data_IF_587320228330
#
_entry.id   IF_587320228330
#
_cell.length_a   1.000
_cell.length_b   1.000
_cell.length_c   1.000
_cell.angle_alpha   90.00
_cell.angle_beta   90.00
_cell.angle_gamma   90.00
#
_symmetry.space_group_name_H-M   'P 1'
#
loop_
_entity.id
_entity.type
_entity.pdbx_description
1 polymer ?
#
# COMPACT_ATOMS: atom_id res chain seq x y z
N UNK A 1 11.33 9.01 -14.53
CA UNK A 1 10.67 8.20 -14.02
C UNK A 1 10.74 6.89 -13.15
N UNK A 2 10.69 6.27 -11.99
CA UNK A 2 10.58 4.98 -11.27
C UNK A 2 9.63 4.78 -10.59
N UNK A 3 9.07 3.35 -11.03
CA UNK A 3 8.19 3.10 -10.50
C UNK A 3 8.32 1.79 -9.89
N UNK A 4 7.83 1.59 -8.41
CA UNK A 4 7.79 0.84 -7.39
C UNK A 4 6.44 0.03 -7.25
N UNK A 5 6.43 -1.81 -7.36
CA UNK A 5 5.89 -1.97 -6.95
C UNK A 5 5.41 -2.68 -5.53
N UNK A 6 4.75 -2.39 -4.49
CA UNK A 6 4.67 -2.50 -3.49
C UNK A 6 3.56 -3.54 -2.38
N UNK A 7 3.81 -3.90 -1.77
CA UNK A 7 2.89 -4.47 -0.94
C UNK A 7 3.52 -4.06 0.59
N UNK A 8 1.82 -3.18 0.98
CA UNK A 8 1.85 -2.68 2.54
C UNK A 8 2.58 -3.29 3.33
N UNK A 9 2.29 -4.73 3.58
CA UNK A 9 3.11 -5.57 4.77
C UNK A 9 3.99 -6.08 4.42
N UNK A 10 4.70 -6.17 3.15
CA UNK A 10 5.51 -7.18 2.71
C UNK A 10 6.94 -6.81 3.20
N UNK A 11 7.82 -7.48 4.07
CA UNK A 11 9.19 -7.06 4.52
C UNK A 11 9.93 -6.82 3.73
N UNK A 12 10.42 -7.15 2.69
CA UNK A 12 11.23 -6.55 0.94
C UNK A 12 10.24 -5.26 0.26
N UNK A 13 9.54 -5.10 0.73
CA UNK A 13 8.71 -3.47 0.11
C UNK A 13 9.12 -2.44 1.12
N UNK A 14 9.19 -2.95 2.59
CA UNK A 14 9.59 -2.28 3.39
C UNK A 14 11.40 -2.20 3.31
N UNK A 15 11.98 -2.83 2.93
CA UNK A 15 13.87 -2.60 2.89
C UNK A 15 14.00 -1.93 2.35
N UNK A 16 13.18 -2.30 0.70
CA UNK A 16 13.70 -1.71 -0.21
C UNK A 16 13.01 0.26 -0.24
N UNK A 17 12.01 0.54 0.81
CA UNK A 17 11.54 1.93 0.72
C UNK A 17 12.48 2.74 1.08
N UNK A 18 13.60 2.58 2.60
CA UNK A 18 14.52 3.57 2.46
C UNK A 18 15.44 3.95 1.64
N UNK A 19 16.17 3.28 0.89
CA UNK A 19 17.30 3.39 -0.04
C UNK A 19 16.26 3.74 -1.43
N UNK A 20 15.31 3.63 -1.69
CA UNK A 20 14.11 4.70 -2.99
C UNK A 20 14.24 5.88 -2.41
N UNK A 21 13.76 6.14 -1.47
CA UNK A 21 13.76 7.93 -0.70
C UNK A 21 15.10 8.54 -0.94
N UNK A 22 16.07 7.57 -0.85
CA UNK A 22 17.77 8.48 -0.82
C UNK A 22 17.77 8.40 -2.47
N UNK A 23 17.67 7.51 -2.99
CA UNK A 23 17.35 8.27 -4.50
C UNK A 23 16.42 8.97 -4.73
N UNK A 24 15.37 9.18 -4.42
CA UNK A 24 14.55 10.21 -4.80
C UNK A 24 15.09 11.82 -4.37
N UNK A 25 15.76 11.73 -3.29
CA UNK A 25 16.22 12.73 -2.60
C UNK A 25 17.39 13.29 -3.36
N UNK A 26 18.41 12.37 -3.81
CA UNK A 26 19.59 12.49 -4.55
C UNK A 26 19.46 12.97 -5.84
N UNK A 27 18.16 12.60 -6.39
CA UNK A 27 18.16 12.92 -8.05
C UNK A 27 17.01 14.31 -8.00
N UNK A 28 16.48 14.29 -7.16
CA UNK A 28 15.34 15.63 -6.76
C UNK A 28 14.57 15.54 -8.06
N UNK A 29 14.08 17.07 -8.48
CA UNK A 29 13.21 17.48 -9.52
C UNK A 29 13.61 16.37 -11.15
N UNK A 30 14.60 15.49 -11.34
CA UNK A 30 14.98 15.13 -12.33
C UNK A 30 14.29 13.47 -12.60
N UNK A 31 13.79 12.82 -11.50
CA UNK A 31 12.53 11.85 -11.32
C UNK A 31 11.28 12.58 -10.29
N UNK A 32 10.40 11.18 -11.11
CA UNK A 32 9.66 11.41 -10.01
C UNK A 32 9.17 10.21 -9.97
N UNK A 33 8.31 9.36 -8.73
CA UNK A 33 8.22 8.27 -8.48
C UNK A 33 6.66 7.88 -8.69
N UNK A 34 6.46 7.12 -8.98
CA UNK A 34 4.68 6.32 -8.78
C UNK A 34 5.03 4.65 -8.26
N UNK A 35 4.25 4.84 -7.12
CA UNK A 35 4.20 3.44 -6.45
C UNK A 35 2.94 3.00 -6.92
N UNK A 36 2.74 1.54 -7.27
CA UNK A 36 1.94 0.69 -7.58
C UNK A 36 1.31 -0.21 -6.71
N UNK A 37 0.88 -0.23 -6.17
CA UNK A 37 -0.26 -1.12 -4.71
C UNK A 37 -0.29 -2.57 -5.80
N UNK A 38 1.04 -3.83 -4.65
CA UNK A 38 0.94 -4.80 -5.16
C UNK A 38 -0.05 -5.99 -4.61
N UNK A 39 -0.74 -6.43 -3.76
CA UNK A 39 -1.02 -7.08 -2.60
C UNK A 39 -0.69 -8.32 -3.13
N UNK A 40 -0.08 -9.18 -2.30
CA UNK A 40 0.46 -10.23 -2.72
C UNK A 40 -0.78 -11.41 -1.93
N UNK A 41 -0.64 -12.31 -3.24
CA UNK A 41 -1.96 -13.62 -2.59
C UNK A 41 -1.39 -14.18 -1.62
N UNK A 42 -0.28 -14.51 -0.78
CA UNK A 42 0.34 -15.03 0.45
C UNK A 42 0.15 -14.43 1.69
N UNK A 43 -0.08 -13.05 1.65
CA UNK A 43 -0.38 -12.18 2.74
C UNK A 43 -1.95 -12.03 3.07
N UNK A 44 -2.43 -12.22 3.84
CA UNK A 44 -3.82 -12.36 4.60
C UNK A 44 -4.28 -10.88 3.68
N UNK A 45 -3.94 -10.07 4.78
CA UNK A 45 -4.32 -8.51 4.41
C UNK A 45 -3.29 -7.25 3.68
N UNK A 46 -2.71 -7.93 2.62
CA UNK A 46 -2.11 -7.05 1.99
C UNK A 46 -3.23 -6.42 0.75
N UNK A 47 -4.57 -6.61 0.48
CA UNK A 47 -5.45 -6.32 -0.52
C UNK A 47 -6.43 -5.09 0.54
N UNK A 48 -6.53 -5.86 1.62
CA UNK A 48 -6.81 -4.87 2.93
C UNK A 48 -6.11 -3.37 2.48
N UNK A 49 -4.58 -3.79 3.17
CA UNK A 49 -4.02 -2.86 3.61
C UNK A 49 -3.86 -1.77 2.07
N UNK A 50 -3.66 -2.52 0.92
CA UNK A 50 -3.79 -1.70 -0.20
C UNK A 50 -4.37 -1.15 -0.32
N UNK A 51 -6.15 -1.41 0.16
CA UNK A 51 -7.41 -0.92 -0.18
C UNK A 51 -7.38 0.97 0.73
N UNK A 52 -7.12 0.49 1.92
CA UNK A 52 -6.64 1.57 2.97
C UNK A 52 -5.87 3.12 2.19
N UNK A 53 -4.55 2.92 1.21
CA UNK A 53 -3.97 3.41 0.73
C UNK A 53 -4.56 3.88 -0.64
N UNK A 54 -5.49 3.11 -1.09
CA UNK A 54 -6.16 4.06 -2.27
C UNK A 54 -7.97 5.03 -1.45
N UNK A 55 -7.92 4.82 -0.48
CA UNK A 55 -8.70 5.69 0.47
C UNK A 55 -8.48 6.12 0.62
N UNK A 56 -6.86 6.77 1.71
CA UNK A 56 -6.36 7.40 2.26
C UNK A 56 -5.64 8.67 0.56
N UNK A 57 -5.48 8.32 -0.27
CA UNK A 57 -4.82 9.20 -1.45
C UNK A 57 -5.90 9.11 -2.10
N UNK A 58 -7.46 9.08 -1.94
CA UNK A 58 -8.42 9.95 -2.53
C UNK A 58 -9.14 11.27 -1.38
N UNK A 59 -8.86 10.58 -0.01
CA UNK A 59 -9.32 11.62 0.63
C UNK A 59 -8.03 12.96 1.11
N UNK A 60 -6.43 12.31 1.31
CA UNK A 60 -5.47 13.42 1.98
C UNK A 60 -4.06 12.76 0.85
N UNK A 61 -4.34 12.88 -0.60
CA UNK A 61 -2.87 12.59 -1.28
C UNK A 61 -1.27 13.02 -0.65
N UNK A 62 -1.45 13.72 0.23
CA UNK A 62 -0.08 14.46 0.71
C UNK A 62 0.17 13.53 1.50
N UNK A 63 -0.91 12.58 2.48
CA UNK A 63 -0.40 11.55 3.70
C UNK A 63 -0.21 10.04 3.31
N UNK A 64 -0.45 9.58 2.01
CA UNK A 64 -0.62 8.40 1.26
C UNK A 64 1.07 7.46 1.72
N UNK A 65 1.81 8.35 1.49
CA UNK A 65 3.30 8.10 1.81
C UNK A 65 3.91 7.66 3.64
N UNK A 66 2.90 8.85 4.05
CA UNK A 66 2.60 8.45 5.43
C UNK A 66 2.44 7.67 6.04
N UNK A 67 1.31 7.16 5.27
CA UNK A 67 0.45 6.07 5.66
C UNK A 67 1.21 4.77 5.21
N UNK A 68 1.96 4.69 3.94
CA UNK A 68 2.76 3.70 3.60
C UNK A 68 3.76 3.50 4.61
N UNK A 69 4.42 4.13 4.75
CA UNK A 69 5.61 4.14 6.14
C UNK A 69 4.83 3.49 7.31
N UNK A 70 4.20 4.14 8.21
CA UNK A 70 3.29 3.76 9.00
C UNK A 70 2.27 2.12 8.72
N UNK A 71 2.40 1.89 8.02
CA UNK A 71 2.35 -0.02 7.57
C UNK A 71 3.95 -0.49 7.35
N UNK A 72 4.58 -0.04 7.18
CA UNK A 72 5.80 -0.50 6.91
C UNK A 72 6.22 -0.68 8.51
N UNK A 73 5.98 0.52 9.69
CA UNK A 73 6.48 0.22 10.42
C UNK A 73 5.31 -0.64 11.18
N UNK A 74 4.47 -1.13 11.38
CA UNK A 74 3.29 -1.93 11.95
C UNK A 74 2.87 -3.24 11.48
N UNK A 75 3.71 -3.34 10.50
CA UNK A 75 3.13 -4.18 9.84
C UNK A 75 3.03 -5.91 10.07
N UNK A 76 3.91 -6.20 11.33
CA UNK A 76 4.07 -7.14 11.98
C UNK A 76 2.53 -7.60 12.83
N UNK A 77 1.67 -6.64 13.24
CA UNK A 77 0.42 -6.86 13.56
C UNK A 77 -0.67 -7.48 12.27
N UNK A 78 -0.61 -6.97 11.32
CA UNK A 78 -0.70 -7.88 10.10
C UNK A 78 -0.03 -9.26 9.32
N UNK A 79 0.22 -9.50 9.50
CA UNK A 79 1.10 -10.47 9.12
C UNK A 79 0.48 -11.95 9.63
N UNK A 80 0.15 -12.94 8.74
CA UNK A 80 -0.63 -14.34 9.06
C UNK A 80 -0.74 -14.63 10.58
N UNK A 81 0.37 -15.03 10.68
CA UNK A 81 0.56 -15.88 12.31
C UNK A 81 0.03 -14.80 13.55
N UNK A 82 0.18 -13.47 13.18
CA UNK A 82 -0.50 -12.60 13.99
C UNK A 82 -1.92 -12.33 13.58
N UNK A 83 -2.74 -12.53 12.76
CA UNK A 83 -3.88 -12.75 12.58
C UNK A 83 -4.64 -13.84 12.71
N UNK A 84 -4.01 -14.52 12.45
CA UNK A 84 -4.21 -16.31 12.47
C UNK A 84 -5.56 -16.50 13.34
N UNK A 85 -5.77 -16.40 14.52
CA UNK A 85 -6.74 -15.81 15.42
C UNK A 85 -7.94 -14.93 15.66
N UNK A 86 -7.66 -13.84 14.71
CA UNK A 86 -8.23 -12.97 14.36
C UNK A 86 -9.91 -12.86 13.39
N UNK A 87 -10.92 -12.48 13.54
CA UNK A 87 -11.68 -12.07 12.81
C UNK A 87 -11.15 -11.59 11.48
N UNK A 88 -12.06 -11.63 10.18
CA UNK A 88 -11.33 -10.35 9.10
C UNK A 88 -11.84 -8.86 9.73
N UNK A 89 -12.61 -9.16 10.22
CA UNK A 89 -13.29 -7.70 10.66
C UNK A 89 -12.88 -6.86 11.43
N UNK A 90 -12.42 -7.63 12.54
CA UNK A 90 -11.10 -7.06 13.41
C UNK A 90 -9.75 -6.70 13.22
N UNK A 91 -9.71 -7.31 11.93
CA UNK A 91 -8.37 -6.46 11.65
C UNK A 91 -8.75 -5.96 10.27
N UNK A 92 -9.46 -5.73 9.99
CA UNK A 92 -9.73 -4.34 9.46
C UNK A 92 -10.29 -3.22 9.73
N UNK A 93 -10.87 -3.16 11.09
CA UNK A 93 -11.06 -2.58 12.15
C UNK A 93 -9.73 -1.86 12.88
N UNK A 94 -8.79 -2.60 12.90
CA UNK A 94 -7.33 -2.69 13.29
C UNK A 94 -6.68 -1.43 12.40
N UNK A 95 -6.79 -1.94 10.92
CA UNK A 95 -6.47 -1.20 10.26
C UNK A 95 -6.86 0.31 9.54
N UNK A 96 -8.18 0.36 9.83
CA UNK A 96 -8.81 1.71 9.75
C UNK A 96 -8.21 2.81 10.65
N UNK A 97 -7.92 1.68 11.96
CA UNK A 97 -8.29 2.79 13.21
C UNK A 97 -6.45 3.26 12.79
N UNK A 98 -5.36 2.62 12.09
CA UNK A 98 -3.85 2.91 12.13
C UNK A 98 -3.70 3.31 11.21
N UNK A 99 -4.64 3.72 9.98
CA UNK A 99 -5.24 4.77 8.65
C UNK A 99 -5.30 6.05 9.66
N UNK A 100 -6.37 6.09 10.16
CA UNK A 100 -7.21 7.25 10.73
C UNK A 100 -6.12 7.86 12.24
N UNK A 101 -5.51 6.82 12.54
CA UNK A 101 -4.08 7.70 13.20
C UNK A 101 -3.17 8.29 12.72
N UNK A 102 -2.88 7.65 11.65
CA UNK A 102 -1.87 8.16 10.57
C UNK A 102 -2.04 9.59 9.94
N UNK A 103 -3.02 9.36 9.06
CA UNK A 103 -3.72 11.03 8.53
C UNK A 103 -4.33 11.94 9.59
N UNK A 104 -4.62 11.38 10.41
CA UNK A 104 -5.53 12.19 11.22
C UNK A 104 -6.97 11.83 11.53
N UNK A 105 -7.20 11.40 13.22
CA UNK A 105 -8.23 10.62 13.50
C UNK A 105 -9.59 11.33 12.93
N UNK A 106 -9.53 12.70 12.50
CA UNK A 106 -11.28 13.17 12.29
C UNK A 106 -11.14 12.25 10.39
N UNK A 107 -10.86 11.63 10.30
CA UNK A 107 -11.13 11.09 9.05
C UNK A 107 -11.57 9.48 9.11
N UNK A 108 -11.34 8.82 10.65
CA UNK A 108 -12.02 7.43 10.90
C UNK A 108 -13.16 7.11 9.58
N UNK A 109 -14.15 7.92 10.55
CA UNK A 109 -15.63 7.77 9.14
C UNK A 109 -15.32 7.57 8.03
N UNK A 110 -14.43 8.26 7.31
CA UNK A 110 -14.45 8.88 6.21
C UNK A 110 -13.66 7.15 5.42
N UNK A 111 -12.40 6.75 6.10
CA UNK A 111 -12.01 5.77 5.79
C UNK A 111 -12.66 4.40 6.24
N UNK A 112 -13.53 4.75 6.81
CA UNK A 112 -14.54 3.37 7.55
C UNK A 112 -15.69 3.19 5.99
N UNK A 113 -16.18 4.51 5.71
CA UNK A 113 -17.46 4.41 4.81
C UNK A 113 -16.26 4.06 3.43
N UNK A 114 -15.07 4.44 3.08
CA UNK A 114 -14.45 3.43 1.75
C UNK A 114 -14.23 2.49 1.61
N UNK A 115 -14.11 1.42 2.40
CA UNK A 115 -13.73 0.61 3.04
C UNK A 115 -15.47 -0.31 2.75
N UNK A 116 -16.35 0.54 2.27
CA UNK A 116 -17.78 -0.16 2.33
C UNK A 116 -18.31 0.15 0.83
N UNK A 117 -17.71 1.60 -0.09
CA UNK A 117 -17.46 1.63 -0.82
C UNK A 117 -16.34 0.67 -1.86
N UNK A 118 -17.61 0.12 -3.17
CA UNK A 118 -17.13 -0.39 -4.47
C UNK A 118 -16.34 -0.06 -5.09
N UNK A 119 -15.99 1.46 -5.24
CA UNK A 119 -15.44 1.96 -6.47
C UNK A 119 -13.44 1.67 -5.49
N UNK A 120 -13.74 1.45 -3.99
CA UNK A 120 -12.02 1.92 -3.64
C UNK A 120 -11.43 0.46 -3.67
N UNK A 121 -12.35 -1.12 -3.96
CA UNK A 121 -12.45 -2.26 -3.63
C UNK A 121 -11.61 -2.91 -5.59
N UNK A 122 -12.72 -1.98 -6.46
CA UNK A 122 -12.15 -2.19 -7.75
C UNK A 122 -11.09 -1.07 -8.48
N UNK A 123 -10.83 -0.32 -7.60
CA UNK A 123 -9.29 -0.15 -7.81
C UNK A 123 -8.27 -0.79 -7.19
N UNK A 124 -8.21 -1.20 -6.40
CA UNK A 124 -7.36 -2.28 -5.71
C UNK A 124 -7.39 -3.38 -6.21
N UNK A 125 -8.59 -3.81 -7.17
CA UNK A 125 -8.64 -5.43 -7.79
C UNK A 125 -7.52 -4.69 -9.28
N UNK A 126 -7.83 -3.87 -9.49
CA UNK A 126 -7.31 -3.14 -10.49
C UNK A 126 -6.15 -2.70 -10.92
N UNK A 127 -5.17 -2.41 -10.00
CA UNK A 127 -3.89 -2.53 -9.07
C UNK A 127 -3.19 -3.94 -9.14
N UNK A 128 -3.91 -4.87 -8.24
CA UNK A 128 -3.43 -6.34 -8.81
C UNK A 128 -3.48 -6.83 -10.33
N UNK A 129 -4.11 -6.52 -10.87
CA UNK A 129 -4.69 -7.37 -12.03
C UNK A 129 -3.58 -6.55 -13.06
N UNK A 130 -3.23 -5.53 -13.69
CA UNK A 130 -2.29 -4.49 -14.43
C UNK A 130 -0.63 -5.26 -14.12
N UNK A 131 -0.29 -5.98 -12.87
CA UNK A 131 0.72 -6.41 -12.73
C UNK A 131 0.57 -7.40 -12.95
N UNK A 132 -0.25 -7.97 -13.00
CA UNK A 132 -0.09 -9.28 -13.91
C UNK A 132 -0.15 -9.30 -15.19
N UNK A 133 -0.90 -8.36 -15.76
CA UNK A 133 -1.00 -8.81 -17.48
C UNK A 133 0.70 -7.63 -18.19
N UNK A 134 0.99 -7.26 -17.53
CA UNK A 134 2.30 -6.66 -17.80
C UNK A 134 2.09 -6.03 -19.29
N UNK A 135 0.57 -5.18 -18.64
CA UNK A 135 -0.16 -3.95 -19.58
C UNK A 135 0.55 -2.65 -19.14
N UNK A 136 2.16 -2.43 -19.54
CA UNK A 136 3.16 -1.17 -19.27
C UNK A 136 2.12 -0.03 -20.60
N UNK A 137 1.41 0.51 -19.94
CA UNK A 137 0.94 1.25 -20.62
C UNK A 137 1.80 2.45 -20.36
N UNK A 138 2.91 2.83 -21.54
CA UNK A 138 3.58 4.09 -21.24
C UNK A 138 5.00 3.88 -20.39
N UNK A 139 6.30 3.37 -21.15
CA UNK A 139 7.69 3.16 -21.34
C UNK A 139 8.47 3.29 -19.59
N UNK A 140 8.93 2.32 -19.45
CA UNK A 140 9.99 2.09 -18.87
C UNK A 140 10.77 0.81 -17.61
N UNK A 141 11.57 0.29 -18.33
CA UNK A 141 12.29 -0.55 -17.40
C UNK A 141 12.29 -1.45 -16.53
N UNK A 142 11.96 -2.83 -16.93
CA UNK A 142 12.40 -3.89 -15.67
C UNK A 142 13.55 -3.97 -14.75
N UNK A 143 13.24 -3.97 -13.49
CA UNK A 143 14.23 -4.48 -12.18
C UNK A 143 13.47 -5.39 -11.39
N UNK A 144 13.70 -6.49 -11.23
CA UNK A 144 13.52 -7.41 -10.36
C UNK A 144 12.94 -7.38 -8.84
N UNK A 145 11.82 -8.05 -8.69
CA UNK A 145 11.64 -8.56 -7.13
C UNK A 145 10.98 -9.70 -7.32
N UNK A 146 11.59 -10.74 -7.42
CA UNK A 146 11.44 -11.96 -6.53
C UNK A 146 12.76 -13.29 -7.19
N UNK A 147 13.51 -12.94 -6.21
CA UNK A 147 14.69 -13.59 -6.35
C UNK A 147 14.69 -14.74 -5.05
N UNK A 148 14.97 -16.05 -5.22
CA UNK A 148 14.60 -16.86 -4.41
C UNK A 148 14.16 -16.60 -2.93
#
# INVERSE_FOLDING_TARGET
MIEAFFDPVCPDSRDAWPPLKQAIHHYGSRVSLIVHLLPLPYHDYAFSTSRAMHIVNLLNPSATFRLLESFFEYQGRFYNAQTSNKSRDAVVDEIIKLAAETVGNSYYSAIESGFNDRKTDLKTRISFKCFKRGVWNTNFLHQWICGA
#
